data_IF_435214897330
#
_entry.id   IF_435214897330
#
_cell.length_a   1.000
_cell.length_b   1.000
_cell.length_c   1.000
_cell.angle_alpha   90.00
_cell.angle_beta   90.00
_cell.angle_gamma   90.00
#
_symmetry.space_group_name_H-M   'P 1'
#
loop_
_entity.id
_entity.type
_entity.pdbx_description
1 polymer ?
#
# COMPACT_ATOMS: atom_id res chain seq x y z
N UNK A 1 -1.53 -25.67 24.85
CA UNK A 1 -2.23 -27.28 24.71
C UNK A 1 -1.49 -27.94 26.24
N UNK A 2 -2.41 -28.34 26.95
CA UNK A 2 -2.54 -29.45 27.81
C UNK A 2 -2.27 -31.04 27.07
N UNK A 3 -1.33 -31.39 27.36
CA UNK A 3 -0.44 -32.87 26.76
C UNK A 3 -1.23 -33.48 27.93
N UNK A 4 -1.64 -34.79 27.84
CA UNK A 4 -2.11 -36.03 28.36
C UNK A 4 -2.03 -36.95 27.86
N UNK A 5 -0.67 -37.80 28.24
CA UNK A 5 -0.35 -38.98 27.71
C UNK A 5 -0.21 -39.82 28.91
N UNK A 6 -0.18 -41.29 28.75
CA UNK A 6 -0.24 -42.15 29.90
C UNK A 6 1.41 -43.28 29.51
N UNK A 7 1.62 -43.14 30.80
CA UNK A 7 3.16 -43.46 30.82
C UNK A 7 2.73 -44.85 31.79
N UNK A 8 3.11 -46.31 31.07
CA UNK A 8 3.52 -47.59 31.72
C UNK A 8 4.89 -47.90 31.92
N UNK A 9 5.19 -47.69 33.24
CA UNK A 9 6.09 -47.93 33.90
C UNK A 9 6.30 -49.35 34.67
N UNK A 10 7.30 -50.05 33.93
CA UNK A 10 7.79 -51.30 34.28
C UNK A 10 9.35 -51.55 35.87
N UNK A 11 8.78 -52.11 36.64
CA UNK A 11 9.82 -51.71 37.27
C UNK A 11 11.28 -52.36 37.03
N UNK A 12 12.31 -51.65 37.03
CA UNK A 12 13.45 -52.09 37.41
C UNK A 12 13.94 -51.44 35.99
N UNK A 13 13.34 -50.76 35.20
CA UNK A 13 13.82 -49.77 33.73
C UNK A 13 13.49 -48.32 33.89
N UNK A 14 14.73 -47.74 33.39
CA UNK A 14 14.78 -46.15 33.59
C UNK A 14 13.84 -45.62 31.93
N UNK A 15 12.51 -45.31 32.35
CA UNK A 15 11.85 -44.96 30.83
C UNK A 15 12.08 -43.57 30.61
N UNK A 16 12.74 -42.99 29.64
CA UNK A 16 12.90 -41.33 29.43
C UNK A 16 12.20 -40.52 28.73
N UNK A 17 10.90 -40.17 28.65
CA UNK A 17 10.08 -39.59 27.75
C UNK A 17 10.89 -37.93 27.29
N UNK A 18 11.33 -38.04 26.24
CA UNK A 18 11.55 -36.77 25.58
C UNK A 18 10.59 -36.31 24.80
N UNK A 19 10.21 -35.68 24.95
CA UNK A 19 8.77 -34.61 23.66
C UNK A 19 9.28 -33.04 23.80
N UNK A 20 9.59 -32.85 22.33
CA UNK A 20 9.45 -31.36 22.52
C UNK A 20 8.07 -30.68 21.86
N UNK A 21 8.01 -29.93 22.87
CA UNK A 21 6.70 -29.09 22.33
C UNK A 21 7.15 -28.26 21.38
N UNK A 22 6.07 -28.30 20.53
CA UNK A 22 6.15 -27.39 19.54
C UNK A 22 5.43 -26.04 20.24
N UNK A 23 5.73 -24.81 20.30
CA UNK A 23 4.52 -23.78 20.19
C UNK A 23 4.06 -23.53 19.46
N UNK A 24 2.76 -23.77 19.36
CA UNK A 24 2.08 -22.86 18.10
C UNK A 24 2.33 -21.56 18.16
N UNK A 25 2.34 -21.45 16.60
CA UNK A 25 2.66 -20.03 16.41
C UNK A 25 1.61 -19.59 17.02
N UNK A 26 2.72 -18.62 17.68
CA UNK A 26 1.88 -17.26 18.11
C UNK A 26 0.87 -16.28 17.35
N UNK A 27 -0.11 -16.50 17.27
CA UNK A 27 -0.77 -15.60 16.91
C UNK A 27 -0.65 -13.90 16.77
N UNK A 28 -0.23 -13.18 15.91
CA UNK A 28 0.17 -11.82 16.47
C UNK A 28 -0.36 -11.65 17.76
N UNK A 29 0.27 -10.80 18.44
CA UNK A 29 -0.62 -9.85 19.33
C UNK A 29 -1.98 -9.01 18.62
N UNK A 30 -3.15 -9.22 18.75
CA UNK A 30 -4.09 -8.43 18.55
C UNK A 30 -3.86 -7.10 19.25
N UNK A 31 -3.48 -6.33 18.32
CA UNK A 31 -3.15 -4.41 18.89
C UNK A 31 -4.38 -4.23 19.69
N UNK A 32 -3.75 -4.38 20.83
CA UNK A 32 -4.01 -3.26 22.03
C UNK A 32 -4.95 -1.83 21.55
N UNK A 33 -6.25 -2.29 22.06
CA UNK A 33 -6.64 -0.99 21.44
C UNK A 33 -6.02 0.36 21.97
N UNK A 34 -5.28 1.31 21.62
CA UNK A 34 -4.91 2.46 21.26
C UNK A 34 -4.07 3.30 20.20
N UNK A 35 -3.87 4.28 20.41
CA UNK A 35 -3.64 5.06 19.25
C UNK A 35 -2.33 5.71 19.17
N UNK A 36 -1.86 5.79 18.12
CA UNK A 36 -0.29 5.96 17.17
C UNK A 36 -0.48 7.47 16.89
N UNK A 37 1.16 7.49 16.39
CA UNK A 37 1.17 8.72 15.95
C UNK A 37 2.23 8.22 14.75
N UNK A 38 1.30 8.84 13.13
CA UNK A 38 1.33 8.16 12.07
C UNK A 38 2.20 9.78 11.26
N UNK A 39 3.71 9.73 10.65
CA UNK A 39 4.26 10.49 9.95
C UNK A 39 4.29 9.86 8.59
N UNK A 40 4.04 10.71 7.65
CA UNK A 40 3.76 10.60 6.01
C UNK A 40 4.06 11.78 5.73
N UNK A 41 5.83 11.40 4.73
CA UNK A 41 6.24 12.25 3.92
C UNK A 41 5.99 11.74 2.65
N UNK A 42 6.19 12.81 1.51
CA UNK A 42 6.39 12.17 0.07
C UNK A 42 7.89 12.97 -0.43
N UNK A 43 8.18 12.48 -1.84
CA UNK A 43 8.57 12.97 -2.90
C UNK A 43 8.24 12.89 -4.00
N UNK A 44 7.67 13.83 -5.11
CA UNK A 44 7.63 15.17 -4.32
C UNK A 44 6.63 15.27 -3.08
N UNK A 45 6.97 16.58 -2.65
CA UNK A 45 5.74 16.67 -1.58
C UNK A 45 4.60 17.45 -2.07
N UNK A 46 3.91 17.90 -1.16
CA UNK A 46 2.26 18.58 -1.43
C UNK A 46 1.29 16.94 -2.10
N UNK A 47 1.61 16.04 -1.83
CA UNK A 47 0.92 14.82 -2.03
C UNK A 47 -0.16 14.73 -1.55
N UNK A 48 -1.55 14.46 -2.10
CA UNK A 48 -2.44 14.63 -1.02
C UNK A 48 -2.80 12.44 -0.30
N UNK A 49 -2.76 12.82 0.84
CA UNK A 49 -3.16 11.68 1.50
C UNK A 49 -4.27 11.09 2.23
N UNK A 50 -4.31 9.58 1.59
CA UNK A 50 -5.84 9.32 2.07
C UNK A 50 -5.57 8.19 3.39
N UNK A 51 -5.73 7.98 4.62
CA UNK A 51 -5.82 6.89 5.71
C UNK A 51 -7.35 6.08 5.67
N UNK A 52 -7.48 4.69 4.90
CA UNK A 52 -8.38 4.06 4.59
C UNK A 52 -9.90 4.78 3.91
N UNK A 53 -9.18 5.03 3.08
CA UNK A 53 -10.15 5.43 2.45
C UNK A 53 -10.66 7.14 2.57
N UNK A 54 -10.06 7.91 3.61
CA UNK A 54 -10.48 8.97 4.26
C UNK A 54 -9.27 10.38 4.02
N UNK A 55 -9.69 11.27 3.40
CA UNK A 55 -8.72 12.38 3.19
C UNK A 55 -8.26 12.87 4.77
N UNK A 56 -6.80 12.92 4.75
CA UNK A 56 -6.11 13.22 5.83
C UNK A 56 -5.42 14.75 5.43
N UNK A 57 -4.84 14.91 4.37
CA UNK A 57 -4.31 16.45 4.11
C UNK A 57 -3.41 16.31 3.16
N UNK A 58 -2.13 16.84 3.14
CA UNK A 58 -1.00 17.16 2.47
C UNK A 58 0.14 16.45 2.78
N UNK A 59 1.22 15.81 2.00
CA UNK A 59 2.54 16.04 2.97
C UNK A 59 3.44 17.22 2.60
N UNK A 60 4.30 17.05 3.56
CA UNK A 60 4.46 16.30 4.94
C UNK A 60 3.54 16.49 5.74
N UNK A 61 2.74 15.54 6.70
CA UNK A 61 1.71 15.83 7.60
C UNK A 61 1.94 14.28 8.64
N UNK A 62 1.47 14.89 10.25
CA UNK A 62 1.65 14.06 11.66
C UNK A 62 0.31 13.73 11.59
N UNK A 63 0.14 12.91 11.33
CA UNK A 63 -1.03 12.36 11.90
C UNK A 63 -0.96 11.80 13.79
N UNK A 64 -1.56 12.19 14.55
CA UNK A 64 -1.57 12.06 16.13
C UNK A 64 -3.25 11.24 16.28
N UNK A 65 -2.62 10.18 16.43
CA UNK A 65 -4.09 9.71 17.55
C UNK A 65 -5.06 8.86 16.06
N UNK A 66 -3.93 8.09 15.58
CA UNK A 66 -3.84 6.82 14.60
C UNK A 66 -4.46 5.75 15.49
N UNK A 67 -6.02 4.96 15.60
CA UNK A 67 -6.11 3.59 16.01
C UNK A 67 -4.43 3.23 15.84
N UNK A 68 -4.34 2.20 16.75
CA UNK A 68 -3.33 1.26 16.80
C UNK A 68 -4.15 -0.11 15.50
N UNK A 69 -3.31 -0.94 14.96
CA UNK A 69 -3.60 -2.05 13.56
C UNK A 69 -3.03 -1.42 12.27
N UNK A 70 -3.62 -2.23 11.58
CA UNK A 70 -3.35 -2.25 10.55
C UNK A 70 -4.21 -1.46 9.39
N UNK A 71 -3.58 -0.40 8.60
CA UNK A 71 -4.28 1.00 8.20
C UNK A 71 -4.04 1.09 6.90
N UNK A 72 -4.53 1.02 5.29
CA UNK A 72 -4.32 1.47 4.07
C UNK A 72 -4.02 2.75 4.13
N UNK A 73 -2.84 3.12 3.90
CA UNK A 73 -2.56 4.26 3.13
C UNK A 73 -2.19 4.53 1.56
N UNK A 74 -3.10 5.41 0.86
CA UNK A 74 -2.64 5.91 -0.20
C UNK A 74 -2.54 7.49 -0.19
N UNK A 75 -1.47 7.84 -0.98
CA UNK A 75 -0.60 8.98 -1.47
C UNK A 75 -1.28 9.13 -2.87
N UNK A 76 -1.88 10.91 -3.37
CA UNK A 76 -1.88 10.77 -4.76
C UNK A 76 -1.41 12.66 -5.32
N UNK A 77 -0.63 12.57 -6.39
CA UNK A 77 0.00 13.91 -6.83
C UNK A 77 -0.47 13.54 -8.12
N UNK A 78 -0.95 14.95 -8.80
CA UNK A 78 -1.44 14.91 -10.07
C UNK A 78 -0.24 14.96 -10.75
N UNK A 79 -0.06 14.07 -11.89
CA UNK A 79 0.94 13.87 -12.74
C UNK A 79 1.63 12.67 -12.23
N UNK A 80 1.69 12.26 -11.14
CA UNK A 80 2.10 10.61 -10.16
C UNK A 80 1.45 9.75 -10.71
N UNK A 81 1.95 8.81 -10.34
CA UNK A 81 1.15 7.31 -10.14
C UNK A 81 0.89 7.29 -8.50
N UNK A 82 -0.48 6.90 -8.67
CA UNK A 82 -0.68 6.73 -6.91
C UNK A 82 0.03 5.65 -6.23
N UNK A 83 0.41 6.27 -5.36
CA UNK A 83 1.02 4.89 -4.46
C UNK A 83 0.43 4.73 -3.38
N UNK A 84 0.61 3.58 -3.08
CA UNK A 84 -0.37 2.68 -2.00
C UNK A 84 0.81 1.83 -1.20
N UNK A 85 0.61 1.76 0.27
CA UNK A 85 1.16 1.13 0.94
C UNK A 85 0.37 0.52 2.57
N UNK A 86 0.53 -0.87 2.87
CA UNK A 86 -0.40 -1.40 3.96
C UNK A 86 0.59 -0.87 5.02
N UNK A 87 0.38 0.22 5.89
CA UNK A 87 1.12 0.63 7.48
C UNK A 87 0.89 0.03 9.02
N UNK A 88 1.30 -0.48 9.48
CA UNK A 88 1.30 -1.05 11.34
C UNK A 88 1.30 0.04 11.87
N UNK A 89 0.66 0.43 12.31
CA UNK A 89 0.60 1.54 13.35
C UNK A 89 0.59 1.10 15.09
N UNK A 90 1.55 1.22 15.28
CA UNK A 90 1.61 0.40 17.19
C UNK A 90 1.38 1.28 18.11
N UNK A 91 0.60 1.09 19.01
CA UNK A 91 0.02 2.14 20.34
C UNK A 91 1.17 3.16 20.93
N UNK A 92 0.95 4.09 21.26
CA UNK A 92 1.95 5.16 22.00
C UNK A 92 3.59 5.67 20.73
N UNK A 93 3.70 4.35 19.95
CA UNK A 93 4.80 4.71 18.86
C UNK A 93 4.19 5.51 17.45
N UNK A 94 5.61 6.62 17.45
CA UNK A 94 5.24 7.08 15.99
C UNK A 94 6.12 6.36 14.78
N UNK A 95 5.30 6.29 13.64
CA UNK A 95 4.82 5.19 12.58
C UNK A 95 5.50 6.32 11.49
N UNK A 96 6.73 6.30 11.11
CA UNK A 96 7.39 6.85 9.91
C UNK A 96 7.11 6.43 8.66
N UNK A 97 6.62 7.45 7.21
CA UNK A 97 6.26 6.62 6.28
C UNK A 97 6.67 7.66 5.38
N UNK A 98 7.80 7.19 4.44
CA UNK A 98 8.21 8.12 3.24
C UNK A 98 7.77 7.46 1.83
N UNK A 99 7.50 7.98 1.01
CA UNK A 99 6.58 7.17 -0.10
C UNK A 99 7.75 7.91 -0.89
N UNK A 100 8.33 7.69 -2.37
CA UNK A 100 8.45 8.32 -3.35
C UNK A 100 7.56 7.96 -4.44
N UNK A 101 6.64 9.16 -5.60
CA UNK A 101 6.41 9.29 -6.52
C UNK A 101 6.53 8.79 -7.59
N UNK A 102 6.30 8.13 -8.50
CA UNK A 102 6.52 8.07 -9.58
C UNK A 102 5.43 8.64 -10.98
N UNK A 103 6.21 8.91 -11.66
CA UNK A 103 5.68 10.53 -12.52
C UNK A 103 4.47 9.63 -13.06
N UNK A 104 3.39 9.63 -13.60
CA UNK A 104 2.53 9.04 -14.53
C UNK A 104 2.76 8.73 -15.73
N UNK A 105 3.12 7.78 -16.44
CA UNK A 105 3.12 7.29 -17.79
C UNK A 105 2.18 8.05 -18.79
N UNK A 106 2.44 9.31 -19.53
CA UNK A 106 1.85 10.38 -20.65
C UNK A 106 1.21 9.28 -21.29
N UNK A 107 -0.26 9.47 -21.00
CA UNK A 107 -1.48 8.89 -21.72
C UNK A 107 -1.62 9.28 -23.05
N UNK A 108 -0.90 8.63 -24.29
CA UNK A 108 -0.95 8.28 -25.38
C UNK A 108 -2.56 8.37 -25.99
N UNK A 109 -3.37 9.07 -26.47
CA UNK A 109 -4.39 9.39 -26.80
C UNK A 109 -4.11 8.58 -28.66
N UNK A 110 -4.44 7.52 -29.15
CA UNK A 110 -4.28 6.98 -30.51
C UNK A 110 -4.77 8.70 -31.08
N UNK A 111 -4.45 9.53 -32.09
CA UNK A 111 -4.82 9.66 -32.78
C UNK A 111 -5.77 8.51 -33.76
N UNK A 112 -7.63 9.38 -34.02
CA UNK A 112 -8.01 8.33 -34.62
C UNK A 112 -8.11 8.54 -36.12
N UNK A 113 -7.75 7.67 -36.64
CA UNK A 113 -7.40 7.54 -38.28
C UNK A 113 -8.63 8.30 -39.10
N UNK A 114 -9.70 8.59 -38.36
CA UNK A 114 -10.62 9.57 -39.10
C UNK A 114 -10.12 10.88 -39.07
N UNK A 115 -9.54 11.67 -38.33
CA UNK A 115 -8.91 12.61 -38.06
C UNK A 115 -7.77 13.19 -39.22
N UNK A 116 -6.59 11.63 -39.42
CA UNK A 116 -5.88 11.95 -40.11
C UNK A 116 -6.80 12.26 -41.57
N UNK A 117 -7.21 11.42 -42.40
CA UNK A 117 -8.17 11.38 -42.92
C UNK A 117 -8.89 12.81 -43.48
N UNK A 118 -9.28 13.64 -42.44
CA UNK A 118 -10.09 14.88 -42.87
C UNK A 118 -8.37 16.22 -42.50
N UNK A 119 -7.32 15.70 -42.14
CA UNK A 119 -6.48 16.61 -42.41
C UNK A 119 -6.28 16.78 -43.81
N UNK A 120 -5.70 15.16 -43.80
CA UNK A 120 -4.92 15.09 -45.66
C UNK A 120 -6.11 15.73 -46.71
N UNK A 121 -7.53 15.27 -46.43
CA UNK A 121 -8.48 15.85 -47.32
C UNK A 121 -8.68 17.54 -47.44
N UNK A 122 -8.54 18.39 -46.17
CA UNK A 122 -8.39 19.84 -46.54
C UNK A 122 -7.10 19.97 -47.00
N UNK A 123 -6.08 19.04 -47.13
CA UNK A 123 -4.78 19.64 -47.76
C UNK A 123 -4.77 19.94 -48.77
N UNK A 124 -5.72 18.62 -49.75
CA UNK A 124 -5.81 18.49 -51.10
C UNK A 124 -6.59 19.12 -51.55
N UNK A 125 -7.85 19.77 -51.35
CA UNK A 125 -8.80 20.77 -51.46
C UNK A 125 -7.87 21.72 -51.63
N UNK A 126 -6.84 22.24 -50.56
CA UNK A 126 -6.32 23.75 -50.75
C UNK A 126 -5.04 23.67 -51.82
N UNK A 127 -4.63 22.30 -52.51
CA UNK A 127 -3.98 22.43 -53.57
C UNK A 127 -4.86 22.11 -54.84
N UNK A 128 -5.40 21.60 -55.05
CA UNK A 128 -6.46 21.93 -56.24
C UNK A 128 -6.98 23.37 -56.88
N UNK A 129 -7.38 23.81 -55.70
CA UNK A 129 -7.84 25.55 -55.81
C UNK A 129 -6.43 26.11 -56.20
N UNK A 130 -5.55 26.19 -56.26
CA UNK A 130 -4.39 26.39 -56.95
C UNK A 130 -4.37 26.22 -58.68
N UNK A 131 -4.88 25.45 -59.13
CA UNK A 131 -5.19 25.25 -60.91
C UNK A 131 -5.84 25.77 -61.11
N UNK A 132 -5.34 27.52 -61.47
CA UNK A 132 -6.04 28.20 -63.26
C UNK A 132 -4.89 28.59 -63.81
#
# INVERSE_FOLDING_TARGET
QDWVGQVEVMGGKTTTISRTLSVSPTVPPTPVPGTGTLTVASNPATAQVYLDNVYMGITPITLPSVTGGTHQLLIRLDGYADWQATVQVAAGQTTPVDATLVPAAPTIIPLSPALVVLALGILAVAIAGRRK
#
